data_IF_638274355584
#
_entry.id   IF_638274355584
#
_cell.length_a   1.000
_cell.length_b   1.000
_cell.length_c   1.000
_cell.angle_alpha   90.00
_cell.angle_beta   90.00
_cell.angle_gamma   90.00
#
_symmetry.space_group_name_H-M   'P 1'
#
loop_
_entity.id
_entity.type
_entity.pdbx_description
1 polymer ?
#
# COMPACT_ATOMS: atom_id res chain seq x y z
N UNK A 1 -53.42 -51.21 1.26
CA UNK A 1 -52.57 -50.14 1.32
C UNK A 1 -50.98 -50.59 1.94
N UNK A 2 -49.79 -50.81 1.61
CA UNK A 2 -48.55 -50.98 2.08
C UNK A 2 -47.91 -50.23 2.68
N UNK A 3 -47.65 -49.91 3.51
CA UNK A 3 -46.86 -48.43 3.88
C UNK A 3 -45.29 -49.37 4.06
N UNK A 4 -44.73 -48.77 2.89
CA UNK A 4 -43.51 -49.18 3.38
C UNK A 4 -42.46 -47.80 3.84
N UNK A 5 -41.77 -48.06 5.19
CA UNK A 5 -41.32 -47.53 6.40
C UNK A 5 -39.91 -46.93 5.89
N UNK A 6 -39.13 -45.80 5.25
CA UNK A 6 -37.91 -45.98 4.59
C UNK A 6 -37.31 -45.45 5.66
N UNK A 7 -36.47 -46.01 6.27
CA UNK A 7 -35.63 -45.65 7.32
C UNK A 7 -34.02 -44.82 6.89
N UNK A 8 -33.87 -43.66 6.84
CA UNK A 8 -32.75 -42.98 6.59
C UNK A 8 -31.85 -43.34 7.74
N UNK A 9 -30.87 -43.82 7.11
CA UNK A 9 -29.52 -43.97 7.74
C UNK A 9 -28.78 -43.05 7.67
N UNK A 10 -28.70 -41.52 8.82
CA UNK A 10 -27.69 -40.14 9.15
C UNK A 10 -26.38 -40.50 9.08
N UNK A 11 -25.59 -41.05 8.22
CA UNK A 11 -24.30 -40.66 8.24
C UNK A 11 -23.89 -39.60 8.52
N UNK A 12 -22.97 -39.75 9.63
CA UNK A 12 -22.17 -38.27 9.89
C UNK A 12 -20.94 -37.90 8.77
N UNK A 13 -21.79 -36.76 8.32
CA UNK A 13 -20.43 -36.05 7.21
C UNK A 13 -19.13 -35.29 7.79
N UNK A 14 -17.69 -35.87 8.16
CA UNK A 14 -17.06 -35.48 8.96
C UNK A 14 -16.41 -34.39 8.26
N UNK A 15 -16.67 -32.75 8.56
CA UNK A 15 -16.45 -31.79 7.74
C UNK A 15 -14.56 -31.86 8.03
N UNK A 16 -13.83 -32.13 6.86
CA UNK A 16 -12.40 -31.85 6.73
C UNK A 16 -12.35 -30.44 6.53
N UNK A 17 -11.99 -30.00 8.11
CA UNK A 17 -11.26 -28.43 7.58
C UNK A 17 -9.89 -28.27 6.71
N UNK A 18 -9.82 -28.05 5.57
CA UNK A 18 -9.17 -27.54 4.66
C UNK A 18 -8.46 -26.33 5.09
N UNK A 19 -7.01 -26.79 6.01
CA UNK A 19 -6.15 -25.49 6.28
C UNK A 19 -5.85 -24.81 5.11
N UNK A 20 -6.25 -23.78 4.36
CA UNK A 20 -5.46 -23.69 2.97
C UNK A 20 -4.41 -22.63 3.90
N UNK A 21 -3.18 -23.09 2.87
CA UNK A 21 -1.73 -22.70 3.07
C UNK A 21 -2.05 -21.39 2.20
N UNK A 22 -1.36 -20.27 3.03
CA UNK A 22 -1.67 -18.95 2.41
C UNK A 22 -0.81 -19.00 1.99
N UNK A 23 -0.78 -18.17 0.71
CA UNK A 23 0.46 -17.77 -0.32
C UNK A 23 1.62 -17.06 0.44
N UNK A 24 2.83 -17.11 0.61
CA UNK A 24 3.99 -16.61 0.81
C UNK A 24 3.82 -15.07 0.39
N UNK A 25 3.41 -14.84 -0.83
CA UNK A 25 3.72 -13.65 -1.04
C UNK A 25 2.13 -12.84 -0.88
N UNK A 26 1.97 -11.69 -0.67
CA UNK A 26 1.07 -10.96 -0.27
C UNK A 26 1.06 -9.43 -1.34
N UNK A 27 0.13 -8.71 -1.51
CA UNK A 27 -0.16 -7.64 -2.22
C UNK A 27 -0.50 -6.35 -1.08
N UNK A 28 0.56 -4.89 -0.76
CA UNK A 28 -0.20 -4.11 -0.02
C UNK A 28 -0.60 -2.99 -0.86
N UNK A 29 -1.36 -1.64 -0.72
CA UNK A 29 -1.71 -0.46 -1.66
C UNK A 29 -1.55 0.47 -0.74
N UNK A 30 -0.49 1.48 -1.23
CA UNK A 30 -0.16 2.95 -0.20
C UNK A 30 -0.19 4.41 -1.01
N UNK A 31 -1.07 4.74 -0.98
CA UNK A 31 -0.79 6.46 -1.50
C UNK A 31 -0.08 7.26 -0.16
N UNK A 32 1.10 8.27 -1.05
CA UNK A 32 1.95 9.02 0.16
C UNK A 32 2.77 10.24 -0.75
N UNK A 33 1.35 10.72 -1.51
CA UNK A 33 2.31 11.88 -2.35
C UNK A 33 2.73 11.37 -3.95
N UNK A 34 4.03 11.95 -4.38
CA UNK A 34 4.41 11.70 -5.84
C UNK A 34 4.60 9.81 -5.84
N UNK A 35 3.78 9.32 -6.64
CA UNK A 35 4.34 7.42 -6.87
C UNK A 35 5.44 6.97 -7.14
N UNK A 36 6.47 8.28 -7.62
CA UNK A 36 8.18 7.77 -8.01
C UNK A 36 8.49 7.86 -6.77
N UNK A 37 8.34 8.56 -6.09
CA UNK A 37 9.20 8.88 -4.75
C UNK A 37 9.07 7.40 -3.88
N UNK A 38 8.19 6.99 -3.38
CA UNK A 38 6.36 5.64 -2.59
C UNK A 38 7.33 4.50 -3.68
N UNK A 39 7.31 4.01 -4.73
CA UNK A 39 8.13 2.97 -5.45
C UNK A 39 9.61 2.76 -5.17
N UNK A 40 10.25 4.10 -5.12
CA UNK A 40 11.83 4.13 -5.05
C UNK A 40 11.91 3.74 -3.52
N UNK A 41 10.96 4.21 -2.60
CA UNK A 41 10.91 3.78 -1.40
C UNK A 41 10.76 2.16 -1.15
N UNK A 42 9.49 1.63 -1.50
CA UNK A 42 9.59 0.01 -0.70
C UNK A 42 10.19 -0.70 -2.04
N UNK A 43 10.66 -0.55 -2.76
CA UNK A 43 12.20 -1.34 -3.64
C UNK A 43 12.99 -1.11 -2.65
N UNK A 44 13.63 -0.47 -1.82
CA UNK A 44 14.46 -0.54 -1.01
C UNK A 44 14.57 -1.26 0.54
N UNK A 45 13.38 -1.81 0.22
CA UNK A 45 12.56 -2.60 1.25
C UNK A 45 13.02 -4.28 1.50
N UNK A 46 13.66 -4.93 2.42
CA UNK A 46 13.75 -6.04 2.69
C UNK A 46 12.45 -6.86 2.67
N UNK A 47 12.11 -7.62 1.85
CA UNK A 47 11.09 -8.61 1.93
C UNK A 47 9.89 -8.30 0.69
N UNK A 48 9.89 -6.86 0.25
CA UNK A 48 9.60 -6.52 -0.53
C UNK A 48 10.33 -6.99 -2.12
N UNK A 49 9.34 -7.61 -2.75
CA UNK A 49 9.63 -8.35 -4.31
C UNK A 49 9.91 -7.23 -5.41
N UNK A 50 8.83 -6.58 -5.83
CA UNK A 50 8.63 -5.26 -6.48
C UNK A 50 7.96 -3.93 -5.93
N UNK A 51 7.65 -3.26 -6.40
CA UNK A 51 6.68 -2.11 -6.19
C UNK A 51 6.12 -1.34 -7.63
N UNK A 52 5.00 -1.37 -7.82
CA UNK A 52 4.43 -0.85 -9.09
C UNK A 52 3.54 0.17 -8.74
N UNK A 53 3.88 1.53 -9.63
CA UNK A 53 3.37 3.09 -9.62
C UNK A 53 1.61 2.59 -10.32
N UNK A 54 0.80 3.20 -9.83
CA UNK A 54 -0.27 2.88 -10.20
C UNK A 54 -1.78 4.28 -9.57
N UNK A 55 -2.94 4.08 -9.83
CA UNK A 55 -3.50 4.75 -8.92
C UNK A 55 -4.70 3.85 -8.52
N UNK A 56 -5.28 4.48 -7.40
CA UNK A 56 -6.53 3.42 -6.49
C UNK A 56 -7.03 4.51 -5.84
N UNK A 57 -8.32 4.32 -5.38
CA UNK A 57 -9.42 5.24 -4.32
C UNK A 57 -10.32 6.19 -5.18
N UNK A 58 -10.39 6.03 -6.35
CA UNK A 58 -10.96 6.74 -7.62
C UNK A 58 -12.61 6.26 -7.97
N UNK A 59 -12.70 7.08 -8.71
CA UNK A 59 -14.55 7.24 -9.18
C UNK A 59 -14.47 6.73 -10.90
N UNK A 60 -13.09 6.76 -12.03
CA UNK A 60 -12.91 7.04 -13.00
C UNK A 60 -12.48 5.81 -13.32
N UNK A 61 -12.83 5.16 -14.38
CA UNK A 61 -12.45 3.32 -14.74
C UNK A 61 -11.41 4.00 -15.71
N UNK A 62 -10.48 3.07 -15.26
CA UNK A 62 -8.77 3.18 -16.37
C UNK A 62 -8.45 4.79 -16.74
N UNK A 63 -8.26 5.65 -15.53
CA UNK A 63 -7.67 7.21 -15.52
C UNK A 63 -6.29 6.74 -16.67
N UNK A 64 -5.89 7.92 -17.20
CA UNK A 64 -4.96 7.83 -17.66
C UNK A 64 -3.87 9.06 -16.37
N UNK A 65 -2.55 9.40 -16.72
CA UNK A 65 -2.04 10.22 -15.73
C UNK A 65 -2.31 11.61 -15.60
N UNK A 66 -3.14 12.15 -17.19
CA UNK A 66 -3.94 13.08 -17.58
C UNK A 66 -4.76 13.54 -16.98
N UNK A 67 -5.45 12.55 -16.98
CA UNK A 67 -6.73 12.31 -16.02
C UNK A 67 -6.75 12.95 -14.46
N UNK A 68 -5.45 12.38 -13.62
CA UNK A 68 -4.91 12.59 -12.52
C UNK A 68 -4.73 13.29 -11.89
N UNK A 69 -3.92 14.17 -13.23
CA UNK A 69 -3.25 15.60 -12.68
C UNK A 69 -4.48 16.36 -12.84
N UNK A 70 -5.67 16.41 -13.01
CA UNK A 70 -6.91 17.17 -13.23
C UNK A 70 -7.49 17.43 -11.47
N UNK A 71 -6.85 15.99 -11.01
CA UNK A 71 -7.12 15.96 -9.28
C UNK A 71 -8.99 15.54 -9.26
N UNK A 72 -9.50 15.40 -10.34
CA UNK A 72 -11.09 15.33 -10.29
C UNK A 72 -11.62 13.73 -10.53
N UNK A 73 -10.64 12.33 -10.16
CA UNK A 73 -11.21 11.51 -10.86
C UNK A 73 -11.32 11.09 -9.25
N UNK A 74 -10.54 11.22 -8.52
CA UNK A 74 -10.84 11.44 -6.94
C UNK A 74 -9.83 9.73 -6.55
N UNK A 75 -9.22 9.67 -7.69
CA UNK A 75 -7.87 8.66 -7.17
C UNK A 75 -6.68 9.36 -7.00
N UNK A 76 -6.14 8.55 -5.74
CA UNK A 76 -4.20 8.77 -5.50
C UNK A 76 -3.34 7.99 -6.42
N UNK A 77 -2.34 8.62 -6.39
CA UNK A 77 -1.12 8.34 -6.82
C UNK A 77 -0.94 7.01 -5.70
N UNK A 78 -0.95 5.82 -6.27
CA UNK A 78 -0.85 4.29 -5.13
C UNK A 78 0.36 3.90 -5.96
N UNK A 79 1.17 3.20 -4.74
CA UNK A 79 1.93 2.00 -4.98
C UNK A 79 1.44 0.70 -4.78
N UNK A 80 1.24 -0.36 -5.91
CA UNK A 80 1.15 -1.94 -5.24
C UNK A 80 2.45 -2.24 -4.28
N UNK A 81 2.79 -2.82 -3.29
CA UNK A 81 3.63 -3.53 -3.00
C UNK A 81 3.52 -4.75 -3.07
N UNK A 82 4.53 -5.84 -3.51
CA UNK A 82 3.95 -7.00 -3.63
C UNK A 82 5.51 -7.55 -2.71
N UNK A 83 4.77 -8.06 -1.84
CA UNK A 83 6.04 -8.81 -0.53
C UNK A 83 6.08 -10.12 -0.03
N UNK A 84 7.06 -10.90 0.53
CA UNK A 84 7.51 -11.96 1.19
C UNK A 84 7.04 -12.06 2.82
N UNK A 85 5.25 -12.27 2.92
CA UNK A 85 5.19 -12.22 4.55
C UNK A 85 5.96 -12.96 5.38
N UNK A 86 7.05 -13.72 5.33
CA UNK A 86 8.21 -14.44 5.88
C UNK A 86 9.11 -13.79 5.86
N UNK A 87 9.06 -12.38 5.54
CA UNK A 87 10.58 -11.43 5.17
C UNK A 87 9.96 -9.93 5.65
N UNK A 88 9.00 -9.69 5.61
CA UNK A 88 8.07 -8.62 6.17
C UNK A 88 6.76 -8.83 6.45
N UNK A 89 6.39 -8.41 7.69
CA UNK A 89 5.25 -8.15 7.82
C UNK A 89 4.54 -6.87 7.06
N UNK A 90 2.98 -6.52 7.56
CA UNK A 90 2.09 -5.68 7.02
C UNK A 90 2.50 -4.62 8.25
N UNK A 91 2.40 -4.86 9.45
CA UNK A 91 3.15 -3.78 10.39
C UNK A 91 3.88 -3.19 10.01
N UNK A 92 5.38 -3.97 9.51
CA UNK A 92 6.63 -3.51 9.32
C UNK A 92 6.48 -2.43 7.90
N UNK A 93 5.77 -2.85 6.64
CA UNK A 93 5.48 -1.97 6.14
C UNK A 93 4.42 -0.62 6.35
N UNK A 94 3.57 -0.82 7.22
CA UNK A 94 3.05 0.28 7.60
C UNK A 94 4.05 1.33 8.70
N UNK A 95 5.12 0.97 9.25
CA UNK A 95 6.67 1.60 9.37
C UNK A 95 7.10 2.01 7.81
N UNK A 96 7.39 1.41 7.37
CA UNK A 96 7.64 2.21 6.22
C UNK A 96 7.29 2.98 5.90
N UNK A 97 5.58 3.17 5.30
CA UNK A 97 4.75 4.25 5.27
C UNK A 97 4.88 4.90 5.44
N UNK A 98 4.51 5.23 7.23
CA UNK A 98 4.72 6.21 7.98
C UNK A 98 5.98 7.30 8.33
N UNK A 99 7.25 6.30 7.79
CA UNK A 99 8.29 6.76 8.13
C UNK A 99 8.60 7.56 7.09
N UNK A 100 8.42 7.32 5.54
CA UNK A 100 8.53 7.66 4.37
C UNK A 100 7.56 9.19 3.90
N UNK A 101 6.68 9.88 4.59
CA UNK A 101 6.15 11.08 3.91
C UNK A 101 5.83 11.50 5.65
N UNK A 102 5.02 12.89 4.94
CA UNK A 102 4.52 13.69 6.12
C UNK A 102 3.31 12.85 6.42
N UNK A 103 1.97 12.76 7.04
CA UNK A 103 1.29 11.84 7.04
C UNK A 103 0.26 12.98 8.20
N UNK A 104 0.74 14.18 7.88
CA UNK A 104 -0.16 15.32 8.66
C UNK A 104 -0.70 15.67 7.70
N UNK A 105 -0.50 16.37 6.77
CA UNK A 105 -0.76 17.40 5.58
C UNK A 105 -1.99 16.71 4.78
N UNK A 106 -2.99 17.68 4.55
CA UNK A 106 -4.32 16.78 3.83
C UNK A 106 -3.98 16.93 2.66
N UNK A 107 -4.28 16.79 1.30
CA UNK A 107 -4.16 16.93 0.02
C UNK A 107 -2.60 17.24 -0.32
N UNK A 108 -1.53 16.97 0.14
CA UNK A 108 -0.79 16.97 -0.16
C UNK A 108 0.50 16.63 0.53
N UNK A 109 1.80 16.43 -0.56
CA UNK A 109 3.39 15.93 0.08
C UNK A 109 4.34 17.05 -0.32
N UNK A 110 5.07 17.12 0.65
CA UNK A 110 6.19 18.50 -0.05
C UNK A 110 5.82 19.27 -0.77
N UNK A 111 6.27 19.41 -2.00
CA UNK A 111 5.58 20.89 -2.96
C UNK A 111 4.64 20.13 -3.69
N UNK A 112 3.99 18.66 -3.74
CA UNK A 112 3.31 18.23 -4.35
C UNK A 112 1.63 18.43 -3.92
N UNK A 113 0.49 19.40 -4.73
CA UNK A 113 -0.55 19.55 -4.01
C UNK A 113 -1.89 18.99 -5.34
N UNK A 114 -2.67 18.43 -4.02
CA UNK A 114 -3.66 17.66 -5.11
C UNK A 114 -4.35 16.34 -4.27
N UNK A 115 -5.26 16.16 -4.40
CA UNK A 115 -5.87 14.91 -3.82
C UNK A 115 -5.67 13.42 -4.71
N UNK A 116 -4.85 13.52 -5.51
CA UNK A 116 -4.06 12.62 -6.35
C UNK A 116 -2.79 12.12 -5.47
N UNK A 117 -2.38 13.22 -4.21
CA UNK A 117 -1.20 12.90 -3.42
C UNK A 117 -1.73 13.55 -1.90
N UNK A 118 -2.62 12.66 -1.82
CA UNK A 118 -3.08 12.84 -0.49
C UNK A 118 -2.61 11.11 0.12
N UNK A 119 -2.45 10.97 1.76
CA UNK A 119 -2.19 9.77 2.38
C UNK A 119 -3.27 8.86 2.32
N UNK A 120 -3.08 7.95 2.01
CA UNK A 120 -4.00 6.62 1.76
C UNK A 120 -3.92 5.50 2.21
N UNK A 121 -4.31 4.65 2.91
CA UNK A 121 -4.05 3.40 2.90
C UNK A 121 -5.07 2.15 2.47
N UNK A 122 -5.09 1.58 1.34
CA UNK A 122 -6.15 0.97 0.64
C UNK A 122 -6.32 -0.72 1.30
N UNK A 123 -7.34 -0.84 2.31
CA UNK A 123 -6.97 -2.47 2.70
C UNK A 123 -7.71 -3.43 2.10
N UNK A 124 -7.26 -4.84 2.04
CA UNK A 124 -7.87 -6.00 1.34
C UNK A 124 -8.63 -6.34 2.19
N UNK A 125 -8.25 -6.67 3.41
CA UNK A 125 -8.41 -7.33 4.67
C UNK A 125 -9.32 -6.17 6.39
N UNK A 126 -10.06 -6.79 6.92
CA UNK A 126 -10.18 -6.56 7.92
C UNK A 126 -9.03 -6.16 8.71
N UNK A 127 -7.84 -7.23 8.78
CA UNK A 127 -6.68 -7.42 9.60
C UNK A 127 -6.40 -6.33 9.07
N UNK A 128 -5.70 -5.41 7.75
CA UNK A 128 -4.86 -4.50 7.61
C UNK A 128 -5.92 -3.55 8.06
N UNK A 129 -7.03 -3.59 7.62
CA UNK A 129 -7.71 -2.26 8.57
C UNK A 129 -7.32 -2.19 9.83
N UNK A 130 -7.89 -2.73 10.88
CA UNK A 130 -7.32 -2.97 11.96
C UNK A 130 -5.88 -2.50 12.51
N UNK A 131 -4.75 -3.06 11.74
CA UNK A 131 -3.74 -2.97 11.72
C UNK A 131 -3.06 -1.57 11.39
N UNK A 132 -3.80 -0.99 10.60
CA UNK A 132 -3.82 0.23 10.02
C UNK A 132 -4.19 1.27 10.86
N UNK A 133 -5.56 1.27 11.72
CA UNK A 133 -5.76 1.83 12.09
C UNK A 133 -5.20 1.65 13.49
N UNK A 134 -4.45 0.34 14.56
CA UNK A 134 -3.78 0.75 15.59
C UNK A 134 -2.73 1.40 15.31
N UNK A 135 -1.70 1.43 14.16
CA UNK A 135 -0.51 2.12 14.00
C UNK A 135 -0.76 3.32 13.79
N UNK A 136 -2.03 4.06 13.31
CA UNK A 136 -2.09 5.57 13.54
C UNK A 136 -2.41 5.75 15.35
N UNK A 137 -2.62 5.26 15.86
CA UNK A 137 -3.33 5.13 17.27
C UNK A 137 -2.12 5.28 17.88
N UNK A 138 -1.37 4.23 17.30
CA UNK A 138 0.11 4.28 18.69
C UNK A 138 1.27 6.07 18.30
N UNK A 139 0.84 6.23 16.85
CA UNK A 139 1.99 7.11 16.52
C UNK A 139 1.46 8.57 17.02
N UNK A 140 0.35 8.52 17.24
CA UNK A 140 -0.65 9.58 18.36
C UNK A 140 -0.29 9.34 19.55
N UNK A 141 -0.62 8.21 20.35
CA UNK A 141 -0.14 8.39 21.74
C UNK A 141 1.11 8.32 21.91
N UNK A 142 1.91 8.32 20.96
CA UNK A 142 3.67 8.12 20.88
C UNK A 142 3.94 9.83 20.62
N UNK A 143 3.45 10.76 20.47
CA UNK A 143 2.98 12.00 20.26
C UNK A 143 3.60 12.70 19.33
N UNK A 144 4.37 11.81 18.20
CA UNK A 144 5.06 11.30 17.01
C UNK A 144 4.29 12.89 15.74
N UNK A 145 3.03 12.80 15.96
CA UNK A 145 2.50 13.63 15.11
C UNK A 145 1.01 14.57 15.73
N UNK A 146 0.86 15.51 15.98
CA UNK A 146 -0.35 16.03 16.16
C UNK A 146 -1.44 15.19 15.78
N UNK A 147 -1.68 15.55 14.14
CA UNK A 147 -2.84 15.39 13.41
C UNK A 147 -1.98 14.12 12.36
N UNK A 148 -2.99 13.79 11.96
CA UNK A 148 -2.90 12.39 10.56
C UNK A 148 -4.22 12.05 9.96
N UNK A 149 -3.67 12.59 8.58
CA UNK A 149 -4.47 12.89 7.74
C UNK A 149 -4.68 11.85 6.53
N UNK A 150 -4.04 10.52 7.03
CA UNK A 150 -4.08 9.72 6.58
C UNK A 150 -5.56 8.67 6.29
N UNK A 151 -6.02 8.77 5.18
CA UNK A 151 -7.09 7.55 5.03
C UNK A 151 -7.12 6.32 5.18
N UNK A 152 -7.73 5.35 5.37
CA UNK A 152 -7.77 3.82 5.60
C UNK A 152 -9.38 3.49 4.87
N UNK A 153 -8.94 2.87 3.68
CA UNK A 153 -10.06 2.56 2.70
C UNK A 153 -10.40 1.34 2.56
N UNK A 154 -11.46 0.83 2.04
CA UNK A 154 -11.35 -0.36 1.37
C UNK A 154 -10.71 -0.27 -0.51
N UNK A 155 -10.23 -1.39 -0.60
CA UNK A 155 -9.32 -1.62 -1.79
C UNK A 155 -10.30 -1.95 -2.63
N UNK A 156 -10.89 -0.96 -3.98
CA UNK A 156 -11.69 -1.49 -4.98
C UNK A 156 -11.13 -2.18 -5.95
N UNK A 157 -9.74 -1.22 -6.30
CA UNK A 157 -9.24 -1.76 -8.05
C UNK A 157 -7.73 -0.86 -8.33
N UNK A 158 -6.89 -1.39 -8.67
CA UNK A 158 -5.80 -0.75 -8.96
C UNK A 158 -5.34 -0.69 -10.47
N UNK A 159 -5.12 0.75 -10.97
CA UNK A 159 -4.84 0.98 -12.50
C UNK A 159 -3.53 1.13 -12.41
N UNK A 160 -2.65 -0.09 -12.68
CA UNK A 160 -1.20 0.31 -13.18
C UNK A 160 -1.17 1.56 -14.00
N UNK A 161 -0.08 2.78 -13.54
CA UNK A 161 0.09 3.78 -14.19
C UNK A 161 1.02 3.13 -15.51
N UNK A 162 1.19 4.22 -16.30
CA UNK A 162 1.72 3.87 -17.95
C UNK A 162 3.49 3.38 -17.41
N UNK A 163 3.88 2.54 -18.72
CA UNK A 163 5.06 2.46 -18.68
C UNK A 163 6.10 3.11 -18.30
N UNK A 164 6.28 4.60 -18.54
CA UNK A 164 7.01 5.97 -18.15
C UNK A 164 7.14 6.07 -17.00
N UNK A 165 6.25 5.62 -16.35
CA UNK A 165 6.28 6.22 -14.58
C UNK A 165 6.50 5.07 -13.90
N UNK A 166 7.07 3.48 -14.23
CA UNK A 166 7.48 2.69 -13.60
C UNK A 166 9.25 2.60 -13.44
N UNK A 167 9.84 2.37 -12.43
CA UNK A 167 10.97 2.89 -12.05
C UNK A 167 11.81 4.02 -12.42
N UNK A 168 10.40 5.15 -12.28
CA UNK A 168 10.71 6.41 -12.53
C UNK A 168 12.44 7.27 -12.03
N UNK A 169 12.71 7.34 -10.81
CA UNK A 169 13.93 7.63 -9.75
C UNK A 169 14.97 6.51 -10.72
N UNK A 170 14.79 5.90 -11.05
CA UNK A 170 16.31 5.00 -11.46
C UNK A 170 16.30 5.29 -12.48
N UNK A 171 15.77 5.41 -13.23
CA UNK A 171 15.30 5.71 -14.87
C UNK A 171 15.69 7.26 -15.41
N UNK A 172 15.17 8.06 -14.47
CA UNK A 172 15.66 9.82 -15.06
C UNK A 172 16.38 10.37 -13.44
N UNK A 173 17.77 9.98 -13.64
CA UNK A 173 18.11 9.92 -12.29
C UNK A 173 18.88 11.60 -11.79
N UNK A 174 18.78 12.19 -13.05
CA UNK A 174 19.27 13.48 -13.44
C UNK A 174 18.06 14.63 -12.96
N UNK A 175 16.73 13.99 -13.59
CA UNK A 175 15.40 14.47 -13.39
C UNK A 175 15.69 15.56 -12.32
N UNK A 176 15.46 16.89 -12.35
CA UNK A 176 15.62 17.66 -11.28
C UNK A 176 14.54 17.75 -10.29
N UNK A 177 12.90 16.96 -10.43
CA UNK A 177 12.10 16.47 -9.66
C UNK A 177 12.93 15.65 -8.78
N UNK A 178 13.76 14.72 -9.31
CA UNK A 178 13.91 13.47 -8.84
C UNK A 178 15.50 13.94 -7.84
N UNK A 179 16.01 14.97 -8.27
CA UNK A 179 16.87 15.46 -7.49
C UNK A 179 17.18 16.04 -5.84
N UNK A 180 15.44 17.31 -6.24
CA UNK A 180 15.33 17.53 -5.22
C UNK A 180 14.22 17.39 -4.20
N UNK A 181 13.85 16.25 -4.78
CA UNK A 181 12.07 15.81 -3.52
C UNK A 181 12.66 14.58 -3.67
N UNK A 182 12.91 13.21 -4.61
CA UNK A 182 12.71 12.08 -4.43
C UNK A 182 14.29 11.61 -3.48
N UNK A 183 15.09 11.60 -4.15
CA UNK A 183 16.50 11.23 -3.76
C UNK A 183 16.69 11.66 -2.38
N UNK A 184 16.22 13.11 -1.83
CA UNK A 184 16.48 13.93 -0.53
C UNK A 184 15.34 13.15 0.52
N UNK A 185 13.87 12.67 0.05
CA UNK A 185 13.24 11.61 0.71
C UNK A 185 13.19 10.89 1.06
N UNK A 186 13.78 9.75 0.10
CA UNK A 186 14.31 8.31 -0.03
C UNK A 186 15.84 7.95 0.98
N UNK A 187 16.75 9.03 0.83
CA UNK A 187 17.44 9.41 2.04
C UNK A 187 17.41 9.46 3.09
N UNK A 188 16.40 10.59 3.57
CA UNK A 188 15.65 10.57 4.76
C UNK A 188 14.89 9.66 5.50
N UNK A 189 14.48 8.54 5.27
CA UNK A 189 13.54 6.84 5.00
C UNK A 189 14.58 5.96 5.03
N UNK A 190 15.82 6.03 4.53
CA UNK A 190 17.16 4.95 4.65
C UNK A 190 17.66 5.52 5.71
N UNK A 191 17.88 6.69 6.43
CA UNK A 191 18.88 7.05 7.77
C UNK A 191 17.42 6.79 9.18
N UNK A 192 16.39 6.57 8.66
CA UNK A 192 15.49 6.41 9.70
C UNK A 192 14.86 5.06 9.66
N UNK A 193 15.20 4.15 8.84
CA UNK A 193 14.65 2.73 8.61
C UNK A 193 15.82 1.89 8.60
N UNK A 194 16.63 1.74 9.05
CA UNK A 194 18.06 0.79 8.53
C UNK A 194 17.80 -0.46 8.94
N UNK A 195 17.05 -1.10 9.38
CA UNK A 195 16.91 -2.42 10.29
C UNK A 195 15.82 -3.13 8.96
N UNK A 196 14.84 -1.99 8.00
CA UNK A 196 13.85 -2.79 6.96
C UNK A 196 14.60 -2.72 5.79
N UNK A 197 15.99 -2.27 5.31
CA UNK A 197 16.36 -2.25 4.07
C UNK A 197 17.18 -3.65 3.83
N UNK A 198 17.05 -3.83 2.65
CA UNK A 198 17.69 -4.88 1.97
C UNK A 198 19.00 -4.53 2.12
N UNK A 199 19.49 -5.54 2.60
CA UNK A 199 20.69 -5.84 2.85
C UNK A 199 21.57 -6.26 1.42
N UNK A 200 22.44 -5.18 0.97
CA UNK A 200 23.08 -4.81 -0.34
C UNK A 200 23.71 -6.43 -0.72
N UNK A 201 22.67 -7.16 -2.33
CA UNK A 201 24.01 -7.93 -3.10
C UNK A 201 24.77 -7.35 -3.17
#
# INVERSE_FOLDING_TARGET
MRHKLILFLFLPTILFSQKTKSSKYKDAYFASGCFWCVEAIFETVKGVDYAESGYSGGNTKNPTYEDICTGKTGHAETVKVHYDTTLISYKELLRVFFNSHDPSTLNQQGPDRGTQYRSAIFYKTTTEKEQANNYIQLLKKEGKFKKITTEIEPFTVFYKAESYHQDYEKNNPDNPYIENVSKPRLNAFKKKTKDLLRKNK
#
